data_IF_553599710311
#
_entry.id   IF_553599710311
#
_cell.length_a   1.000
_cell.length_b   1.000
_cell.length_c   1.000
_cell.angle_alpha   90.00
_cell.angle_beta   90.00
_cell.angle_gamma   90.00
#
_symmetry.space_group_name_H-M   'P 1'
#
loop_
_entity.id
_entity.type
_entity.pdbx_description
1 polymer ?
#
# COMPACT_ATOMS: atom_id res chain seq x y z
N UNK A 1 -19.98 -12.68 6.68
CA UNK A 1 -19.07 -11.66 7.67
C UNK A 1 -18.75 -10.91 6.20
N UNK A 2 -18.56 -9.40 6.14
CA UNK A 2 -18.15 -8.93 5.41
C UNK A 2 -16.87 -8.33 5.51
N UNK A 3 -15.76 -9.31 4.31
CA UNK A 3 -14.04 -8.66 4.73
C UNK A 3 -13.94 -7.19 4.78
N UNK A 4 -13.64 -6.49 5.61
CA UNK A 4 -13.12 -5.16 5.72
C UNK A 4 -11.46 -4.94 4.47
N UNK A 5 -11.44 -4.05 3.73
CA UNK A 5 -10.34 -3.74 2.95
C UNK A 5 -9.69 -2.64 3.77
N UNK A 6 -8.05 -3.09 3.52
CA UNK A 6 -6.95 -2.19 4.06
C UNK A 6 -6.88 -1.26 2.63
N UNK A 7 -6.57 0.19 2.02
CA UNK A 7 -6.13 0.79 0.97
C UNK A 7 -4.57 1.09 1.45
N UNK A 8 -3.34 0.74 0.85
CA UNK A 8 -2.13 0.88 1.37
C UNK A 8 -1.18 1.73 0.09
N UNK A 9 -0.85 3.06 0.43
CA UNK A 9 0.59 3.28 -0.74
C UNK A 9 1.48 2.33 0.11
N UNK A 10 2.06 1.86 -0.81
CA UNK A 10 3.46 1.24 -0.30
C UNK A 10 4.68 1.85 -1.19
N UNK A 11 5.91 1.68 -0.86
CA UNK A 11 6.88 2.25 -1.43
C UNK A 11 7.50 1.02 -2.80
N UNK A 12 7.44 1.31 -3.73
CA UNK A 12 7.76 0.41 -4.81
C UNK A 12 9.20 0.85 -5.09
N UNK A 13 9.90 1.26 -4.98
CA UNK A 13 10.93 1.89 -5.40
C UNK A 13 11.63 2.98 -4.31
N UNK A 14 13.16 3.29 -3.74
CA UNK A 14 13.64 4.31 -3.36
C UNK A 14 13.91 5.21 -4.37
N UNK A 15 12.99 6.32 -4.27
CA UNK A 15 13.16 7.66 -5.36
C UNK A 15 14.51 7.67 -5.25
N UNK A 16 15.44 8.09 -6.56
CA UNK A 16 16.57 8.69 -6.76
C UNK A 16 16.31 10.39 -6.64
N UNK A 17 17.03 11.22 -6.59
CA UNK A 17 16.72 12.44 -5.95
C UNK A 17 15.17 13.04 -5.77
N UNK A 18 14.36 13.67 -6.45
CA UNK A 18 12.86 14.20 -6.00
C UNK A 18 12.12 12.89 -6.51
N UNK A 19 11.16 12.63 -5.45
CA UNK A 19 10.16 11.65 -5.62
C UNK A 19 9.13 11.61 -6.87
N UNK A 20 8.79 10.93 -7.36
CA UNK A 20 7.87 10.46 -8.46
C UNK A 20 6.90 9.53 -7.93
N UNK A 21 5.73 9.58 -8.74
CA UNK A 21 4.56 8.78 -8.84
C UNK A 21 4.84 7.34 -9.09
N UNK A 22 5.94 6.94 -9.68
CA UNK A 22 6.25 5.31 -10.04
C UNK A 22 7.08 5.41 -8.53
N UNK A 23 7.52 5.85 -7.88
CA UNK A 23 8.57 4.93 -6.56
C UNK A 23 7.02 4.56 -5.56
N UNK A 24 5.68 5.11 -5.79
CA UNK A 24 4.72 4.23 -4.79
C UNK A 24 3.58 3.45 -5.82
N UNK A 25 3.24 2.86 -4.72
CA UNK A 25 2.24 1.56 -5.62
C UNK A 25 0.69 1.41 -4.53
N UNK A 26 -0.05 1.55 -5.08
CA UNK A 26 -1.39 1.45 -4.06
C UNK A 26 -2.22 0.06 -4.29
N UNK A 27 -2.20 -0.50 -3.25
CA UNK A 27 -2.56 -1.61 -2.24
C UNK A 27 -3.74 -1.64 -2.06
N UNK A 28 -4.47 -2.90 -2.60
CA UNK A 28 -5.92 -3.21 -1.67
C UNK A 28 -5.51 -4.70 -0.92
N UNK A 29 -5.63 -4.69 0.68
CA UNK A 29 -5.59 -5.97 1.43
C UNK A 29 -6.71 -6.21 2.07
N UNK A 30 -7.09 -7.52 2.31
CA UNK A 30 -7.74 -7.86 3.97
C UNK A 30 -7.18 -6.95 4.75
N UNK A 31 -8.15 -6.69 5.49
CA UNK A 31 -7.87 -6.53 6.97
C UNK A 31 -7.96 -7.92 7.97
N UNK A 32 -6.59 -8.94 8.02
CA UNK A 32 -6.49 -9.64 8.89
C UNK A 32 -7.39 -8.96 10.53
N UNK A 33 -7.77 -10.20 11.60
CA UNK A 33 -8.66 -10.06 12.74
C UNK A 33 -7.38 -9.97 13.29
N UNK A 34 -7.22 -8.79 14.44
CA UNK A 34 -6.36 -9.34 15.26
C UNK A 34 -6.68 -10.77 16.43
N UNK A 35 -5.48 -11.32 16.66
CA UNK A 35 -5.06 -12.40 17.52
C UNK A 35 -5.22 -11.88 19.28
#
# INVERSE_FOLDING_TARGET
MSTLTNTRIVLAARPQGRSKQSDFRVESVAIGEPG
#
